data_IF_568751416535
#
_entry.id   IF_568751416535
#
_cell.length_a   1.000
_cell.length_b   1.000
_cell.length_c   1.000
_cell.angle_alpha   90.00
_cell.angle_beta   90.00
_cell.angle_gamma   90.00
#
_symmetry.space_group_name_H-M   'P 1'
#
loop_
_entity.id
_entity.type
_entity.pdbx_description
1 polymer ?
#
# COMPACT_ATOMS: atom_id res chain seq x y z
N UNK A 1 -8.70 -11.13 8.28
CA UNK A 1 -8.39 -9.96 7.10
C UNK A 1 -7.39 -9.23 7.12
N UNK A 2 -6.59 -9.42 6.55
CA UNK A 2 -5.49 -8.57 6.15
C UNK A 2 -5.75 -7.60 5.31
N UNK A 3 -5.56 -6.25 5.97
CA UNK A 3 -5.20 -4.92 5.01
C UNK A 3 -4.23 -4.86 3.99
N UNK A 4 -5.19 -4.68 2.66
CA UNK A 4 -4.13 -4.69 1.65
C UNK A 4 -4.22 -3.35 0.80
N UNK A 5 -3.54 -2.37 1.18
CA UNK A 5 -3.25 -1.30 0.15
C UNK A 5 -2.45 -1.52 -0.99
N UNK A 6 -2.70 -0.73 -2.25
CA UNK A 6 -1.76 -0.64 -3.09
C UNK A 6 -1.47 0.52 -3.69
N UNK A 7 0.33 0.85 -3.35
CA UNK A 7 0.78 1.86 -4.08
C UNK A 7 1.05 1.75 -5.49
N UNK A 8 0.12 2.47 -6.52
CA UNK A 8 0.71 2.63 -7.76
C UNK A 8 1.32 3.76 -8.17
N UNK A 9 2.83 3.07 -8.28
CA UNK A 9 3.73 4.19 -8.96
C UNK A 9 3.32 4.55 -10.96
N UNK A 10 3.35 5.26 -11.19
CA UNK A 10 3.13 5.70 -12.90
C UNK A 10 4.10 7.30 -13.11
N UNK A 11 3.84 7.11 -14.17
CA UNK A 11 4.48 8.46 -14.86
C UNK A 11 4.11 9.70 -14.07
N UNK A 12 3.00 9.64 -13.68
CA UNK A 12 2.49 11.51 -13.13
C UNK A 12 2.83 11.14 -11.21
N UNK A 13 3.28 9.77 -10.81
CA UNK A 13 3.88 10.16 -9.40
C UNK A 13 3.07 8.81 -9.08
N UNK A 14 2.66 8.71 -8.07
CA UNK A 14 1.63 8.01 -7.23
C UNK A 14 0.42 8.23 -6.79
N UNK A 15 -0.19 7.18 -6.32
CA UNK A 15 -1.61 7.11 -5.80
C UNK A 15 -1.82 5.76 -4.97
N UNK A 16 -2.64 5.80 -3.50
CA UNK A 16 -2.77 4.67 -2.95
C UNK A 16 -4.62 4.23 -3.58
N UNK A 17 -4.31 2.83 -3.50
CA UNK A 17 -5.85 2.19 -3.63
C UNK A 17 -6.10 1.10 -2.39
N UNK A 18 -6.98 0.95 -2.29
CA UNK A 18 -7.68 -0.52 -1.51
C UNK A 18 -8.87 -0.91 -2.51
N UNK A 19 -8.41 -2.47 -2.40
CA UNK A 19 -9.76 -3.32 -2.95
C UNK A 19 -10.92 -3.73 -1.78
N UNK A 20 -11.81 -3.52 -2.03
CA UNK A 20 -13.31 -3.81 -1.24
C UNK A 20 -13.87 -4.95 -2.10
N UNK A 21 -13.91 -6.11 -1.19
CA UNK A 21 -14.73 -6.94 -2.00
C UNK A 21 -16.13 -7.24 -1.43
N UNK A 22 -17.15 -6.77 -2.66
CA UNK A 22 -18.05 -6.66 -2.48
C UNK A 22 -19.17 -8.39 -2.78
N UNK A 23 -19.31 -8.92 -1.48
CA UNK A 23 -19.52 -10.10 -1.55
C UNK A 23 -21.27 -10.41 -2.11
N UNK A 24 -21.73 -9.47 -1.75
CA UNK A 24 -22.85 -9.69 -2.51
C UNK A 24 -23.46 -9.24 -4.14
N UNK A 25 -22.59 -9.24 -4.51
CA UNK A 25 -22.85 -8.48 -6.27
C UNK A 25 -21.66 -9.35 -7.11
N UNK A 26 -20.48 -9.73 -6.10
CA UNK A 26 -19.53 -10.68 -6.63
C UNK A 26 -18.72 -9.84 -7.62
N UNK A 27 -18.04 -8.75 -7.23
CA UNK A 27 -17.52 -7.77 -7.66
C UNK A 27 -15.99 -6.87 -7.01
N UNK A 28 -15.32 -6.75 -7.28
CA UNK A 28 -14.01 -6.15 -6.57
C UNK A 28 -14.34 -4.65 -6.98
N UNK A 29 -14.52 -3.70 -5.62
CA UNK A 29 -14.28 -2.31 -5.90
C UNK A 29 -13.18 -2.13 -5.95
N UNK A 30 -11.90 -1.60 -6.65
CA UNK A 30 -11.05 -0.35 -6.33
C UNK A 30 -11.35 0.95 -5.86
N UNK A 31 -10.70 1.17 -4.56
CA UNK A 31 -10.67 2.69 -4.72
C UNK A 31 -9.59 3.44 -3.85
N UNK A 32 -9.33 4.99 -4.62
CA UNK A 32 -8.43 5.71 -3.61
C UNK A 32 -8.57 6.02 -2.26
N UNK A 33 -7.40 5.76 -1.77
CA UNK A 33 -7.12 6.26 -0.24
C UNK A 33 -6.22 7.20 0.00
N UNK A 34 -6.43 8.21 0.55
CA UNK A 34 -5.45 9.04 1.11
C UNK A 34 -4.52 8.37 2.19
N UNK A 35 -3.35 9.07 1.92
CA UNK A 35 -1.59 8.70 2.68
C UNK A 35 -1.49 8.76 3.88
N UNK A 36 -2.65 9.50 3.99
CA UNK A 36 -3.01 9.56 6.08
C UNK A 36 -3.20 8.33 6.56
N UNK A 37 -4.38 7.86 5.86
CA UNK A 37 -5.00 6.40 6.40
C UNK A 37 -4.42 5.64 5.81
N UNK A 38 -3.76 4.94 5.03
CA UNK A 38 -2.42 4.29 4.66
C UNK A 38 -1.42 4.42 5.92
N UNK A 39 -0.71 5.38 5.95
CA UNK A 39 0.16 5.51 7.31
C UNK A 39 -0.66 5.00 8.79
N UNK A 40 -1.31 5.82 8.95
CA UNK A 40 -2.28 5.13 10.56
C UNK A 40 -2.28 3.85 10.17
N UNK A 41 -2.71 3.52 9.06
CA UNK A 41 -3.05 1.77 8.96
C UNK A 41 -1.69 0.84 9.57
N UNK A 42 -0.66 1.44 8.95
CA UNK A 42 0.71 0.73 8.55
C UNK A 42 1.12 1.06 9.95
N UNK A 43 1.39 2.51 10.59
CA UNK A 43 1.99 2.10 11.81
C UNK A 43 1.00 1.45 12.86
N UNK A 44 -0.04 1.46 13.03
CA UNK A 44 -0.88 0.60 13.56
C UNK A 44 0.06 -0.75 13.33
N UNK A 45 0.18 -1.21 12.58
CA UNK A 45 0.65 -3.08 12.33
C UNK A 45 -0.38 -3.73 11.48
N UNK A 46 -1.47 -2.92 11.19
CA UNK A 46 -2.68 -4.12 10.95
C UNK A 46 -2.76 -3.76 9.12
N UNK A 47 -1.58 -3.64 8.68
CA UNK A 47 -2.06 -3.99 7.11
C UNK A 47 -0.39 -3.82 6.41
N UNK A 48 -1.09 -4.59 4.96
CA UNK A 48 0.10 -4.56 4.42
C UNK A 48 0.02 -3.52 3.08
N UNK A 49 1.30 -3.49 2.21
CA UNK A 49 1.12 -2.65 1.66
C UNK A 49 1.87 -3.13 0.18
N UNK A 50 1.62 -3.27 -0.43
CA UNK A 50 1.53 -3.64 -2.36
C UNK A 50 2.38 -2.54 -3.00
N UNK A 51 3.69 -2.57 -3.79
CA UNK A 51 4.33 -1.70 -4.22
C UNK A 51 3.59 -1.89 -5.44
N UNK A 52 2.98 -1.69 -6.68
CA UNK A 52 2.56 -1.59 -7.99
C UNK A 52 3.66 -0.44 -9.15
N UNK A 53 4.38 -1.15 -10.04
CA UNK A 53 4.70 -0.46 -11.05
C UNK A 53 4.06 -0.38 -12.41
N UNK A 54 2.84 0.36 -12.59
CA UNK A 54 2.14 0.40 -13.57
C UNK A 54 2.77 0.02 -15.05
N UNK A 55 3.93 0.82 -15.53
CA UNK A 55 5.29 0.31 -16.89
C UNK A 55 5.45 -0.49 -16.57
N UNK A 56 6.09 -1.12 -15.73
CA UNK A 56 6.44 -2.72 -15.54
C UNK A 56 5.60 -3.89 -15.47
N UNK A 57 4.51 -3.32 -15.12
CA UNK A 57 3.50 -4.90 -14.78
C UNK A 57 4.40 -5.34 -13.19
N UNK A 58 5.48 -5.09 -12.31
CA UNK A 58 6.14 -5.66 -11.24
C UNK A 58 5.49 -5.48 -9.84
N UNK A 59 5.12 -6.17 -9.33
CA UNK A 59 4.77 -5.64 -7.73
C UNK A 59 6.02 -6.12 -6.61
N UNK A 60 5.95 -5.52 -5.34
CA UNK A 60 6.72 -6.07 -4.21
C UNK A 60 5.68 -5.65 -2.93
N UNK A 61 5.49 -6.78 -1.98
CA UNK A 61 4.78 -6.26 -1.14
C UNK A 61 5.39 -6.10 0.44
N UNK A 62 5.40 -5.22 0.59
CA UNK A 62 5.98 -4.74 2.02
C UNK A 62 4.95 -5.06 3.17
N UNK A 63 5.30 -5.46 4.04
CA UNK A 63 4.53 -5.97 5.09
C UNK A 63 5.35 -5.13 6.49
N UNK A 64 4.87 -5.77 8.04
CA UNK A 64 5.28 -4.67 8.88
C UNK A 64 6.68 -5.25 9.49
N UNK A 65 7.36 -6.77 8.68
CA UNK A 65 8.44 -7.29 9.06
C UNK A 65 9.31 -6.72 7.85
N UNK A 66 9.28 -5.99 7.20
CA UNK A 66 10.01 -5.29 6.26
C UNK A 66 11.25 -4.46 6.78
N UNK A 67 12.21 -4.86 6.24
CA UNK A 67 13.60 -3.57 6.70
C UNK A 67 13.16 -2.45 6.32
N UNK A 68 13.79 -1.35 7.25
CA UNK A 68 13.36 -0.09 7.67
C UNK A 68 14.11 0.76 5.84
N UNK A 69 15.40 0.36 5.28
CA UNK A 69 15.79 0.27 4.28
C UNK A 69 14.71 0.37 2.81
N UNK A 70 14.61 -0.69 2.78
CA UNK A 70 12.90 -1.36 1.71
C UNK A 70 12.01 -0.30 1.91
N UNK A 71 11.15 0.05 3.51
CA UNK A 71 10.18 0.70 3.26
C UNK A 71 10.35 2.27 3.20
N UNK A 72 11.83 3.08 3.41
CA UNK A 72 12.56 4.34 3.56
C UNK A 72 12.62 4.49 1.76
N UNK A 73 12.61 3.20 1.08
CA UNK A 73 12.65 3.06 -0.96
C UNK A 73 11.77 3.39 -1.44
N UNK A 74 10.74 2.90 -0.74
CA UNK A 74 9.52 2.23 -1.47
C UNK A 74 8.26 3.61 -1.07
N UNK A 75 7.82 3.75 0.23
CA UNK A 75 7.46 4.31 1.06
C UNK A 75 7.80 5.39 1.20
N UNK A 76 8.58 5.86 1.93
CA UNK A 76 9.65 6.86 2.46
C UNK A 76 9.09 7.61 3.67
N UNK A 77 9.95 8.38 4.28
CA UNK A 77 10.10 8.89 5.51
C UNK A 77 9.34 8.40 6.61
N UNK A 78 8.37 9.04 6.02
CA UNK A 78 6.56 9.12 6.91
C UNK A 78 6.40 8.01 7.43
N UNK A 79 6.66 6.64 6.40
CA UNK A 79 6.31 5.39 6.26
C UNK A 79 7.42 4.41 7.25
N UNK A 80 8.75 4.99 7.53
CA UNK A 80 9.71 4.31 8.14
C UNK A 80 9.54 4.21 9.58
N UNK A 81 9.58 3.18 10.09
CA UNK A 81 9.44 3.19 11.57
C UNK A 81 10.99 3.76 12.09
N UNK A 82 10.35 4.88 13.25
CA UNK A 82 11.48 5.18 14.73
C UNK A 82 12.29 4.14 15.26
N UNK A 83 13.11 3.35 14.88
CA UNK A 83 13.48 2.50 15.81
C UNK A 83 15.30 3.20 15.77
#
# INVERSE_FOLDING_TARGET
>A
MENVYTKVFNLKGYYFTKEYDKKKINKVKVRRVLDDTVLKSFKRGDCNIEIYFEETGKSIMITPDTPRDTVLKYLGEKFAPEF
#
